data_IF_199385254343
#
_entry.id   IF_199385254343
#
_cell.length_a   1.000
_cell.length_b   1.000
_cell.length_c   1.000
_cell.angle_alpha   90.00
_cell.angle_beta   90.00
_cell.angle_gamma   90.00
#
_symmetry.space_group_name_H-M   'P 1'
#
loop_
_entity.id
_entity.type
_entity.pdbx_description
1 polymer ?
#
# COMPACT_ATOMS: atom_id res chain seq x y z
N UNK A 1 9.70 -9.26 26.85
CA UNK A 1 9.40 -9.76 26.34
C UNK A 1 9.23 -9.82 25.72
N UNK A 2 9.52 -9.38 25.58
CA UNK A 2 9.10 -9.75 24.86
C UNK A 2 8.79 -9.76 24.13
N UNK A 3 8.27 -9.27 24.57
CA UNK A 3 8.03 -9.38 23.64
C UNK A 3 7.70 -9.65 22.82
N UNK A 4 7.12 -9.64 22.91
CA UNK A 4 6.46 -10.47 21.80
C UNK A 4 6.91 -8.86 21.09
N UNK A 5 7.46 -9.50 20.06
CA UNK A 5 7.83 -8.56 18.64
C UNK A 5 6.81 -8.62 17.91
N UNK A 6 5.61 -7.50 18.08
CA UNK A 6 5.03 -7.30 17.34
C UNK A 6 5.38 -6.52 16.11
N UNK A 7 5.96 -6.77 15.16
CA UNK A 7 6.61 -6.44 13.89
C UNK A 7 5.07 -5.66 13.12
N UNK A 8 5.04 -4.04 13.65
CA UNK A 8 4.00 -3.50 12.67
C UNK A 8 5.07 -3.11 11.43
N UNK A 9 4.03 -3.36 10.44
CA UNK A 9 4.05 -2.69 8.87
C UNK A 9 3.80 -1.42 8.72
N UNK A 10 4.54 -0.23 8.66
CA UNK A 10 4.30 0.85 8.13
C UNK A 10 3.70 1.14 6.64
N UNK A 11 2.14 1.37 6.73
CA UNK A 11 1.72 1.45 5.47
C UNK A 11 1.21 2.86 5.00
N UNK A 12 1.74 3.73 3.82
CA UNK A 12 1.38 4.73 3.36
C UNK A 12 0.32 4.54 2.22
N UNK A 13 -1.05 5.06 2.44
CA UNK A 13 -1.93 4.88 1.85
C UNK A 13 -2.64 6.08 0.78
N UNK A 14 -2.68 6.31 -0.19
CA UNK A 14 -2.10 7.64 -1.51
C UNK A 14 -3.85 7.21 -1.81
N UNK A 15 -4.14 8.54 -2.51
CA UNK A 15 -5.32 8.72 -3.44
C UNK A 15 -6.72 8.46 -2.36
N UNK A 16 -6.41 8.70 -0.59
CA UNK A 16 -7.29 8.61 0.15
C UNK A 16 -8.36 9.21 -0.21
N UNK A 17 -9.68 9.06 0.02
CA UNK A 17 -11.04 10.28 -0.08
C UNK A 17 -10.86 9.84 1.59
N UNK A 18 -11.71 11.01 1.87
CA UNK A 18 -11.84 11.79 3.35
C UNK A 18 -13.23 10.76 3.85
N UNK A 19 -14.08 10.35 3.12
CA UNK A 19 -15.03 9.32 3.22
C UNK A 19 -14.28 7.70 4.13
N UNK A 20 -13.15 7.68 3.36
CA UNK A 20 -12.91 5.99 3.78
C UNK A 20 -11.39 5.98 4.95
N UNK A 21 -11.44 7.94 5.65
CA UNK A 21 -10.35 8.22 6.64
C UNK A 21 -11.41 7.27 8.53
N UNK A 22 -12.58 6.98 8.09
CA UNK A 22 -12.72 6.63 9.87
C UNK A 22 -12.67 5.85 9.65
N UNK A 23 -12.62 4.87 8.52
CA UNK A 23 -12.34 3.48 8.89
C UNK A 23 -10.75 2.42 8.76
N UNK A 24 -9.78 3.63 9.04
CA UNK A 24 -8.58 3.04 9.32
C UNK A 24 -8.91 3.13 11.28
N UNK A 25 -10.01 3.29 11.92
CA UNK A 25 -9.49 3.39 13.19
C UNK A 25 -9.64 2.00 13.67
N UNK A 26 -10.29 1.05 13.15
CA UNK A 26 -10.72 -0.20 13.24
C UNK A 26 -9.98 -0.57 13.77
N UNK A 27 -10.41 -1.87 14.43
CA UNK A 27 -9.22 -3.25 15.14
C UNK A 27 -8.36 -3.60 13.90
N UNK A 28 -9.10 -4.01 12.82
CA UNK A 28 -8.17 -5.05 11.66
C UNK A 28 -7.06 -3.92 11.03
N UNK A 29 -6.38 -2.52 11.30
CA UNK A 29 -5.57 -2.06 11.08
C UNK A 29 -4.54 -1.66 12.13
N UNK A 30 -4.78 -2.89 13.42
CA UNK A 30 -3.85 -1.98 14.15
C UNK A 30 -2.56 -3.15 14.17
N UNK A 31 -2.40 -3.75 13.10
CA UNK A 31 -1.27 -4.46 13.06
C UNK A 31 -0.12 -3.34 12.14
N UNK A 32 -0.88 -2.86 11.95
CA UNK A 32 -0.26 -1.19 10.87
C UNK A 32 -0.39 -0.25 11.05
N UNK A 33 1.08 0.41 10.79
CA UNK A 33 0.91 1.55 11.18
C UNK A 33 1.24 2.74 9.66
N UNK A 34 -0.31 3.28 9.66
CA UNK A 34 -0.80 3.57 8.38
C UNK A 34 -0.80 5.24 8.53
N UNK A 35 -0.37 5.81 7.57
CA UNK A 35 -0.50 6.98 7.32
C UNK A 35 -1.29 7.63 5.93
N UNK A 36 -2.42 8.27 5.77
CA UNK A 36 -3.37 8.57 4.94
C UNK A 36 -2.94 10.01 4.02
N UNK A 37 -3.12 10.10 2.70
CA UNK A 37 -2.29 10.86 2.06
C UNK A 37 -3.85 10.99 1.14
N UNK A 38 -4.17 12.35 0.48
CA UNK A 38 -4.84 12.76 0.07
C UNK A 38 -4.72 12.45 -1.54
N UNK A 39 -3.46 12.57 -1.80
CA UNK A 39 -3.25 12.82 -3.27
C UNK A 39 -2.78 11.80 -3.92
N UNK A 40 -2.16 11.56 -4.79
CA UNK A 40 -1.60 10.63 -5.51
C UNK A 40 0.07 10.63 -5.69
N UNK A 41 0.32 9.78 -5.55
CA UNK A 41 1.94 9.24 -5.14
C UNK A 41 2.31 9.41 -7.10
N UNK A 42 3.52 9.90 -7.23
CA UNK A 42 4.02 10.59 -8.40
C UNK A 42 5.28 11.00 -8.19
N UNK A 43 6.20 11.10 -9.41
CA UNK A 43 7.71 11.63 -8.91
C UNK A 43 7.72 12.91 -8.34
N UNK A 44 6.70 13.48 -8.33
CA UNK A 44 6.28 15.10 -7.70
C UNK A 44 6.32 14.70 -6.20
N UNK A 45 5.20 13.94 -5.98
CA UNK A 45 4.84 14.03 -4.77
C UNK A 45 5.33 13.47 -3.26
N UNK A 46 6.11 12.16 -4.01
CA UNK A 46 7.09 11.75 -3.47
C UNK A 46 8.12 12.45 -2.57
N UNK A 47 8.58 13.58 -3.35
CA UNK A 47 9.57 15.05 -2.75
C UNK A 47 8.84 15.16 -1.52
N UNK A 48 7.50 15.03 -1.10
CA UNK A 48 7.09 15.85 -0.41
C UNK A 48 6.78 14.76 1.04
N UNK A 49 7.35 13.60 1.27
CA UNK A 49 6.79 12.82 1.79
C UNK A 49 8.15 12.90 2.67
N UNK A 50 8.20 13.04 4.17
CA UNK A 50 9.15 12.95 5.41
C UNK A 50 9.86 11.74 4.95
N UNK A 51 12.08 11.84 5.17
CA UNK A 51 12.40 11.02 4.75
C UNK A 51 12.08 9.65 5.58
N UNK A 52 12.05 9.90 6.84
CA UNK A 52 11.38 9.08 7.98
C UNK A 52 10.81 7.92 7.35
N UNK A 53 10.06 9.06 6.91
CA UNK A 53 8.30 7.69 6.14
C UNK A 53 9.07 7.22 5.37
N UNK A 54 9.80 7.84 3.88
CA UNK A 54 10.70 7.05 2.82
C UNK A 54 11.57 5.81 3.44
N UNK A 55 12.15 5.81 4.61
CA UNK A 55 12.74 4.75 4.91
C UNK A 55 11.94 3.79 6.07
N UNK A 56 11.03 4.06 6.64
CA UNK A 56 10.24 3.14 6.96
C UNK A 56 9.40 2.08 6.59
N UNK A 57 8.87 3.07 5.62
CA UNK A 57 7.41 2.73 4.35
C UNK A 57 7.95 0.71 4.33
N UNK A 58 6.80 0.31 4.31
CA UNK A 58 6.84 -1.27 3.76
C UNK A 58 6.00 -1.17 3.10
N UNK A 59 4.90 -0.78 2.51
CA UNK A 59 3.84 -1.00 2.25
C UNK A 59 2.84 0.50 1.64
N UNK A 60 2.85 0.03 0.35
CA UNK A 60 1.96 1.35 -0.74
C UNK A 60 1.04 0.73 -0.80
N UNK A 61 -0.30 1.53 -0.46
CA UNK A 61 -1.34 1.70 -1.29
C UNK A 61 -1.98 2.51 -1.78
N UNK A 62 -1.90 2.14 -2.99
CA UNK A 62 -2.22 2.98 -4.37
C UNK A 62 -3.56 3.26 -5.30
N UNK A 63 -4.18 3.41 -6.21
CA UNK A 63 -5.04 4.15 -7.53
C UNK A 63 -4.46 4.32 -8.06
N UNK A 64 -5.57 4.47 -9.41
CA UNK A 64 -5.08 4.70 -10.50
C UNK A 64 -4.60 5.87 -11.40
N UNK A 65 -4.97 7.21 -10.40
CA UNK A 65 -4.22 8.18 -10.46
C UNK A 65 -2.76 8.17 -10.15
N UNK A 66 -2.35 7.58 -8.96
CA UNK A 66 -0.84 7.47 -8.53
C UNK A 66 0.04 6.45 -9.77
N UNK A 67 1.46 6.89 -10.05
CA UNK A 67 2.22 6.64 -11.30
C UNK A 67 3.62 6.34 -10.41
N UNK A 68 3.49 4.79 -10.24
CA UNK A 68 4.55 4.60 -9.93
C UNK A 68 6.15 3.98 -10.30
N UNK A 69 6.48 5.09 -10.97
CA UNK A 69 7.62 5.03 -11.44
C UNK A 69 9.04 4.29 -10.65
N UNK A 70 9.68 3.72 -11.51
CA UNK A 70 11.00 2.97 -11.24
C UNK A 70 11.99 4.42 -10.19
N UNK A 71 12.15 5.56 -10.59
CA UNK A 71 12.26 6.69 -9.01
C UNK A 71 11.57 6.34 -8.47
N UNK A 72 10.25 6.71 -8.05
CA UNK A 72 9.40 6.27 -7.28
C UNK A 72 9.57 5.36 -6.11
N UNK A 73 9.68 3.67 -6.91
CA UNK A 73 10.11 2.57 -5.99
C UNK A 73 10.83 2.92 -5.03
N UNK A 74 11.90 3.71 -5.83
CA UNK A 74 13.84 3.22 -5.42
C UNK A 74 13.85 4.16 -4.29
N UNK A 75 13.00 5.01 -4.25
CA UNK A 75 12.80 6.05 -2.59
C UNK A 75 12.35 5.73 -1.81
N UNK A 76 12.07 3.71 -1.58
CA UNK A 76 11.45 3.40 -0.31
C UNK A 76 12.33 2.20 -0.57
N UNK A 77 13.25 2.08 0.16
CA UNK A 77 14.16 0.99 0.31
C UNK A 77 14.14 -0.15 1.18
N UNK A 78 13.23 0.17 2.07
CA UNK A 78 12.50 -1.04 2.86
C UNK A 78 10.80 -1.62 2.20
N UNK A 79 10.48 -1.08 0.79
CA UNK A 79 9.22 -1.48 0.12
C UNK A 79 9.28 -2.98 0.37
N UNK A 80 8.43 -3.11 0.60
CA UNK A 80 7.84 -4.93 0.50
C UNK A 80 6.94 -5.19 -0.78
N UNK A 81 5.72 -4.25 -0.42
CA UNK A 81 4.30 -4.45 -0.70
C UNK A 81 3.53 -3.36 -1.69
N UNK A 82 3.49 -3.75 -2.99
CA UNK A 82 2.72 -2.38 -3.48
C UNK A 82 0.93 -2.82 -3.62
N UNK A 83 -0.05 -2.39 -2.82
CA UNK A 83 -1.53 -3.32 -3.39
C UNK A 83 -1.53 -1.59 -3.76
N UNK A 84 -2.48 -2.16 -5.55
CA UNK A 84 -3.40 -1.45 -6.18
C UNK A 84 -4.95 -1.77 -6.36
N UNK A 85 -5.66 -0.57 -5.80
CA UNK A 85 -7.02 -0.33 -5.95
C UNK A 85 -7.18 0.07 -7.44
N UNK A 86 -7.16 -0.74 -8.27
CA UNK A 86 -7.68 -1.11 -9.28
C UNK A 86 -7.48 -1.93 -10.26
N UNK A 87 -7.82 -2.32 -11.32
CA UNK A 87 -8.18 -3.26 -12.04
C UNK A 87 -7.20 -3.49 -12.81
N UNK A 88 -6.59 -2.67 -13.17
CA UNK A 88 -5.15 -2.51 -13.65
C UNK A 88 -3.65 -2.00 -12.81
N UNK A 89 -2.49 -2.52 -13.48
CA UNK A 89 -1.76 -2.43 -12.78
C UNK A 89 -0.25 -1.51 -13.46
N UNK A 90 -0.75 -1.14 -15.02
CA UNK A 90 0.03 -0.47 -15.30
C UNK A 90 0.51 0.88 -15.29
N UNK A 91 -0.11 1.19 -14.25
CA UNK A 91 0.77 2.59 -13.33
C UNK A 91 1.76 2.35 -12.44
N UNK A 92 2.47 0.84 -12.83
CA UNK A 92 3.13 0.54 -11.62
C UNK A 92 4.27 -0.30 -12.38
N UNK A 93 5.77 0.56 -12.07
CA UNK A 93 6.61 -0.24 -12.93
C UNK A 93 7.09 -1.87 -12.63
N UNK A 94 6.48 -2.73 -13.13
CA UNK A 94 6.62 -3.93 -12.31
C UNK A 94 8.44 -4.64 -12.77
N UNK A 95 8.78 -4.40 -13.87
CA UNK A 95 10.12 -4.60 -13.71
C UNK A 95 10.99 -4.34 -12.63
N UNK A 96 10.87 -3.24 -12.16
CA UNK A 96 11.75 -2.57 -11.06
C UNK A 96 11.36 -3.32 -9.27
N UNK A 97 9.41 -3.88 -9.67
CA UNK A 97 9.32 -4.37 -8.18
C UNK A 97 9.90 -5.91 -8.14
N UNK A 98 10.03 -6.20 -9.47
CA UNK A 98 10.13 -7.91 -9.52
C UNK A 98 11.74 -8.03 -9.07
N UNK A 99 12.69 -7.07 -9.52
CA UNK A 99 13.91 -7.06 -9.14
C UNK A 99 14.40 -6.52 -8.17
N UNK A 100 13.46 -5.87 -7.54
CA UNK A 100 13.72 -5.42 -5.97
C UNK A 100 12.73 -6.79 -5.20
N UNK A 101 12.11 -7.95 -5.75
CA UNK A 101 11.69 -8.30 -4.62
C UNK A 101 10.10 -7.89 -4.18
N UNK A 102 9.63 -6.80 -5.00
CA UNK A 102 8.51 -6.37 -4.01
C UNK A 102 7.24 -7.17 -4.67
N UNK A 103 6.62 -7.52 -3.84
CA UNK A 103 5.23 -8.15 -4.42
C UNK A 103 4.18 -7.07 -4.41
N UNK A 104 3.51 -7.01 -6.30
CA UNK A 104 2.19 -6.40 -6.27
C UNK A 104 1.38 -7.13 -6.38
N UNK A 105 0.37 -6.33 -5.53
CA UNK A 105 -1.46 -6.92 -5.51
C UNK A 105 -1.94 -6.44 -6.06
N UNK A 106 -3.39 -6.71 -6.63
CA UNK A 106 -4.58 -6.15 -6.95
C UNK A 106 -5.52 -6.24 -5.97
N UNK A 107 -6.12 -5.45 -5.59
CA UNK A 107 -7.37 -5.22 -4.79
C UNK A 107 -8.34 -4.79 -5.96
N UNK A 108 -9.58 -5.96 -6.16
CA UNK A 108 -10.15 -5.87 -6.51
C UNK A 108 -11.28 -4.38 -6.11
N UNK A 109 -11.81 -3.98 -6.85
CA UNK A 109 -13.07 -2.99 -6.26
C UNK A 109 -14.28 -3.07 -6.98
N UNK A 110 -15.34 -3.44 -6.86
CA UNK A 110 -16.36 -3.51 -7.70
C UNK A 110 -17.03 -2.17 -7.55
N UNK A 111 -17.78 -1.76 -9.10
CA UNK A 111 -18.57 -0.44 -8.96
C UNK A 111 -19.65 -0.71 -7.42
N UNK A 112 -20.14 0.62 -6.68
CA UNK A 112 -20.47 0.41 -5.85
C UNK A 112 -20.44 -0.15 -4.16
N UNK A 113 -18.94 -0.12 -4.24
CA UNK A 113 -18.72 -0.90 -3.05
C UNK A 113 -18.60 0.40 -1.86
N UNK A 114 -18.91 -0.07 -0.48
CA UNK A 114 -18.85 0.72 0.70
C UNK A 114 -16.97 1.14 0.44
N UNK A 115 -16.97 2.29 1.42
CA UNK A 115 -15.50 2.48 1.97
C UNK A 115 -15.05 2.13 2.84
N UNK A 116 -15.99 1.13 3.56
CA UNK A 116 -15.71 0.41 4.64
C UNK A 116 -15.19 -1.00 3.98
N UNK A 117 -15.92 -1.37 3.09
CA UNK A 117 -15.18 -2.65 2.20
C UNK A 117 -14.22 -2.36 1.35
N UNK A 118 -14.00 -1.56 0.85
CA UNK A 118 -12.44 -0.99 0.44
C UNK A 118 -11.64 -1.11 1.14
N UNK A 119 -11.76 -0.44 2.28
CA UNK A 119 -10.56 -0.19 3.04
C UNK A 119 -10.31 -1.69 4.05
N UNK A 120 -11.33 -2.50 4.67
CA UNK A 120 -10.95 -4.09 4.63
C UNK A 120 -10.49 -5.16 3.35
N UNK A 121 -10.93 -4.87 2.29
CA UNK A 121 -10.10 -5.50 1.31
C UNK A 121 -8.66 -5.18 1.12
N UNK A 122 -8.18 -4.01 1.20
CA UNK A 122 -7.01 -3.33 1.22
C UNK A 122 -6.21 -3.70 2.40
N UNK A 123 -6.71 -4.02 3.13
CA UNK A 123 -6.13 -4.46 4.78
C UNK A 123 -5.89 -6.13 4.52
N UNK A 124 -7.07 -6.86 3.95
CA UNK A 124 -6.60 -7.89 3.88
C UNK A 124 -5.98 -8.73 2.70
N UNK A 125 -5.87 -7.58 2.11
CA UNK A 125 -4.82 -8.46 0.75
C UNK A 125 -3.54 -7.95 0.86
N UNK A 126 -3.27 -7.36 1.67
CA UNK A 126 -1.74 -6.95 2.49
C UNK A 126 -1.57 -7.85 3.41
N UNK A 127 -2.19 -8.02 4.36
CA UNK A 127 -2.29 -8.86 5.22
C UNK A 127 -1.87 -10.88 4.62
N UNK A 128 -2.46 -10.76 3.47
CA UNK A 128 -2.47 -12.38 2.74
C UNK A 128 -0.91 -12.46 2.03
N UNK A 129 -0.65 -11.31 1.60
CA UNK A 129 0.56 -11.56 0.79
C UNK A 129 1.77 -11.98 2.03
N UNK A 130 1.88 -11.18 3.45
CA UNK A 130 2.54 -11.19 4.67
C UNK A 130 2.37 -12.80 5.31
N UNK A 131 1.70 -13.62 5.02
CA UNK A 131 1.04 -14.93 5.63
C UNK A 131 1.44 -15.03 4.26
N UNK A 132 2.25 -15.61 3.22
CA UNK A 132 2.57 -16.26 2.23
C UNK A 132 1.11 -16.79 1.04
N UNK A 133 0.42 -16.21 1.37
CA UNK A 133 -0.85 -16.36 0.45
C UNK A 133 -0.52 -16.11 -0.60
N UNK A 134 -1.16 -16.36 -2.11
CA UNK A 134 -0.37 -15.67 -3.10
C UNK A 134 -1.89 -15.41 -4.32
N UNK A 135 -2.98 -15.38 -3.41
CA UNK A 135 -3.98 -15.23 -4.22
C UNK A 135 -4.11 -12.99 -4.29
N UNK A 136 -4.79 -12.67 -5.59
CA UNK A 136 -4.52 -11.27 -5.90
C UNK A 136 -2.79 -10.94 -6.18
N UNK A 137 -2.01 -11.60 -5.99
CA UNK A 137 -0.49 -11.18 -6.06
C UNK A 137 -0.35 -11.37 -7.86
N UNK A 138 0.53 -10.37 -8.11
CA UNK A 138 0.62 -9.78 -10.09
C UNK A 138 1.91 -10.48 -9.87
N UNK A 139 2.98 -10.25 -8.85
CA UNK A 139 4.55 -10.44 -8.87
C UNK A 139 5.25 -11.09 -7.73
#
# INVERSE_FOLDING_TARGET
MEKGVIMTCKMLFFDCRESEKPFFDKNETKNFNIKLFTYSLNRKTVRKIDKEDLEQTNVLNVYTPSIISADVVNMFPNLRVIASRSASVKNIDLPTCLERNIAVVNVEILPHESDCKIVQKSINAITSVFCGCKENRIV
#
